data_IF_082590256480
#
_entry.id   IF_082590256480
#
_cell.length_a   1.000
_cell.length_b   1.000
_cell.length_c   1.000
_cell.angle_alpha   90.00
_cell.angle_beta   90.00
_cell.angle_gamma   90.00
#
_symmetry.space_group_name_H-M   'P 1'
#
loop_
_entity.id
_entity.type
_entity.pdbx_description
1 polymer ?
#
# COMPACT_ATOMS: atom_id res chain seq x y z
N UNK A 1 -19.91 -3.72 -80.89
CA UNK A 1 -18.74 -2.62 -80.34
C UNK A 1 -19.22 -2.77 -79.14
N UNK A 2 -18.84 -3.52 -77.71
CA UNK A 2 -18.72 -3.55 -76.41
C UNK A 2 -18.18 -4.19 -75.52
N UNK A 3 -17.18 -4.05 -74.97
CA UNK A 3 -16.02 -5.07 -74.73
C UNK A 3 -17.08 -5.63 -73.43
N UNK A 4 -16.71 -7.10 -72.33
CA UNK A 4 -16.61 -6.50 -71.62
C UNK A 4 -15.54 -8.04 -71.18
N UNK A 5 -14.00 -7.22 -70.67
CA UNK A 5 -13.21 -8.34 -69.99
C UNK A 5 -13.94 -8.05 -68.34
N UNK A 6 -13.76 -9.43 -67.84
CA UNK A 6 -14.21 -10.10 -66.67
C UNK A 6 -12.65 -9.88 -66.06
N UNK A 7 -12.40 -9.19 -65.03
CA UNK A 7 -10.92 -9.36 -64.36
C UNK A 7 -11.34 -10.28 -63.15
N UNK A 8 -10.39 -11.13 -62.86
CA UNK A 8 -10.29 -11.95 -61.91
C UNK A 8 -9.52 -10.63 -60.65
N UNK A 9 -9.95 -10.47 -59.35
CA UNK A 9 -9.59 -9.90 -58.77
C UNK A 9 -8.92 -10.78 -57.50
N UNK A 10 -8.54 -11.70 -56.93
CA UNK A 10 -8.04 -12.39 -55.64
C UNK A 10 -7.48 -11.31 -54.54
N UNK A 11 -8.41 -10.94 -53.69
CA UNK A 11 -7.92 -10.37 -52.42
C UNK A 11 -7.42 -11.30 -51.38
N UNK A 12 -6.31 -10.41 -51.32
CA UNK A 12 -5.81 -11.47 -50.28
C UNK A 12 -6.11 -10.75 -48.52
N UNK A 13 -7.19 -11.75 -47.83
CA UNK A 13 -7.51 -11.42 -46.76
C UNK A 13 -6.33 -10.96 -45.96
N UNK A 14 -5.61 -9.75 -45.45
CA UNK A 14 -5.26 -9.50 -43.81
C UNK A 14 -5.08 -10.03 -43.05
N UNK A 15 -4.96 -10.74 -42.58
CA UNK A 15 -5.78 -11.44 -41.21
C UNK A 15 -5.02 -10.54 -40.08
N UNK A 16 -5.44 -9.42 -39.60
CA UNK A 16 -5.08 -8.70 -38.29
C UNK A 16 -5.51 -9.91 -36.97
N UNK A 17 -4.02 -10.39 -36.44
CA UNK A 17 -3.67 -10.83 -35.47
C UNK A 17 -3.90 -9.43 -34.10
N UNK A 18 -4.65 -9.38 -33.91
CA UNK A 18 -5.10 -8.54 -32.51
C UNK A 18 -4.30 -9.44 -31.88
N UNK A 19 -3.11 -9.23 -31.43
CA UNK A 19 -2.96 -10.10 -29.86
C UNK A 19 -3.16 -9.47 -29.07
N UNK A 20 -3.84 -10.50 -28.43
CA UNK A 20 -4.52 -10.02 -26.59
C UNK A 20 -3.47 -9.56 -26.07
N UNK A 21 -3.49 -8.25 -25.76
CA UNK A 21 -2.66 -7.90 -24.39
C UNK A 21 -3.24 -8.63 -23.22
N UNK A 22 -2.31 -9.86 -22.70
CA UNK A 22 -2.76 -10.02 -21.38
C UNK A 22 -2.75 -8.38 -20.16
N UNK A 23 -4.18 -8.08 -19.65
CA UNK A 23 -3.90 -7.31 -18.83
C UNK A 23 -3.71 -8.03 -17.73
N UNK A 24 -2.79 -7.71 -17.06
CA UNK A 24 -2.17 -8.07 -15.44
C UNK A 24 -3.68 -7.58 -14.47
N UNK A 25 -4.34 -8.29 -13.71
CA UNK A 25 -5.37 -7.95 -12.72
C UNK A 25 -4.69 -7.14 -11.76
N UNK A 26 -4.75 -6.14 -11.34
CA UNK A 26 -4.05 -5.59 -10.15
C UNK A 26 -5.58 -5.80 -9.25
N UNK A 27 -5.80 -5.98 -7.86
CA UNK A 27 -6.28 -6.12 -6.77
C UNK A 27 -6.27 -5.07 -5.65
N UNK A 28 -7.07 -4.67 -5.08
CA UNK A 28 -7.01 -3.55 -4.42
C UNK A 28 -6.54 -3.83 -3.10
N UNK A 29 -6.59 -4.98 -2.91
CA UNK A 29 -6.08 -5.40 -0.97
C UNK A 29 -4.48 -5.26 -1.15
N UNK A 30 -3.98 -5.65 -2.35
CA UNK A 30 -2.64 -5.54 -2.31
C UNK A 30 -1.88 -4.51 -2.57
N UNK A 31 -0.19 -4.41 -1.71
CA UNK A 31 0.43 -3.66 -2.52
C UNK A 31 0.82 -3.59 -3.33
N UNK A 32 0.49 -2.12 -4.52
CA UNK A 32 1.23 -2.36 -6.01
C UNK A 32 2.80 -2.02 -5.64
N UNK A 33 3.64 -2.48 -6.14
CA UNK A 33 4.96 -2.36 -6.60
C UNK A 33 5.66 -1.94 -7.78
N UNK A 34 6.35 -0.99 -7.46
CA UNK A 34 7.06 -0.58 -9.19
C UNK A 34 8.47 0.17 -8.93
N UNK A 35 9.53 -0.28 -9.80
CA UNK A 35 10.97 0.26 -9.22
C UNK A 35 10.49 1.59 -10.34
N UNK A 36 11.15 2.62 -9.52
CA UNK A 36 11.81 4.08 -10.23
C UNK A 36 12.71 4.97 -9.43
N UNK A 37 13.23 5.48 -10.22
CA UNK A 37 14.36 5.94 -10.04
C UNK A 37 15.79 5.18 -9.19
N UNK A 38 15.53 3.25 -9.47
CA UNK A 38 16.77 3.07 -8.06
C UNK A 38 15.82 2.39 -7.04
N UNK A 39 14.71 2.57 -7.07
CA UNK A 39 14.13 2.39 -5.77
C UNK A 39 12.67 1.32 -6.07
N UNK A 40 12.61 0.43 -5.18
CA UNK A 40 11.42 -0.39 -5.05
C UNK A 40 10.17 0.41 -4.51
N UNK A 41 9.44 1.31 -5.13
CA UNK A 41 8.08 2.13 -4.43
C UNK A 41 6.94 0.86 -4.52
N UNK A 42 6.31 1.38 -3.55
CA UNK A 42 4.77 1.04 -3.40
C UNK A 42 4.12 1.63 -3.34
N UNK A 43 2.66 0.87 -3.69
CA UNK A 43 1.33 2.18 -4.01
C UNK A 43 0.07 1.48 -3.82
N UNK A 44 -1.04 1.35 -4.76
CA UNK A 44 -2.29 0.88 -4.16
C UNK A 44 -3.15 0.74 -5.49
N UNK A 45 -4.33 0.22 -5.84
CA UNK A 45 -5.79 0.60 -6.81
C UNK A 45 -6.44 1.93 -6.15
N UNK A 46 -6.37 2.69 -6.28
CA UNK A 46 -7.27 3.73 -6.38
C UNK A 46 -8.68 3.53 -6.72
N UNK A 47 -9.55 4.16 -6.40
CA UNK A 47 -11.37 3.97 -6.42
C UNK A 47 -11.46 4.13 -7.62
N UNK A 48 -10.55 4.62 -8.96
CA UNK A 48 -10.79 4.48 -10.53
C UNK A 48 -10.52 3.24 -11.10
N UNK A 49 -9.72 2.38 -10.24
CA UNK A 49 -9.17 1.51 -10.62
C UNK A 49 -7.41 1.88 -11.35
N UNK A 50 -7.17 2.86 -11.37
CA UNK A 50 -5.34 3.35 -11.40
C UNK A 50 -4.82 3.40 -10.50
N UNK A 51 -3.34 2.91 -10.76
CA UNK A 51 -2.44 2.68 -9.73
C UNK A 51 -2.03 4.33 -8.73
N UNK A 52 -1.68 3.97 -8.01
CA UNK A 52 -1.68 5.55 -7.10
C UNK A 52 -0.34 5.32 -5.99
N UNK A 53 0.53 5.97 -6.54
CA UNK A 53 1.59 5.94 -5.71
C UNK A 53 2.44 6.99 -4.82
N UNK A 54 2.80 7.61 -3.97
CA UNK A 54 3.75 6.73 -3.24
C UNK A 54 2.21 5.95 -2.11
N UNK A 55 2.07 4.54 -1.82
CA UNK A 55 1.22 4.06 -0.28
C UNK A 55 2.08 3.07 0.67
N UNK A 56 2.32 3.26 1.63
CA UNK A 56 3.02 2.75 2.52
C UNK A 56 2.31 1.93 3.52
N UNK A 57 1.16 1.96 3.43
CA UNK A 57 0.36 1.77 4.64
C UNK A 57 -1.10 0.52 3.83
N UNK A 58 -1.65 -0.83 4.76
CA UNK A 58 -2.32 -1.09 3.94
C UNK A 58 -3.32 -1.82 5.04
N UNK A 59 -4.71 -2.17 5.41
CA UNK A 59 -5.38 -3.10 5.86
C UNK A 59 -5.50 -4.61 5.82
N UNK A 60 -5.55 -5.42 6.49
CA UNK A 60 -6.21 -6.98 6.45
C UNK A 60 -7.00 -7.47 7.40
N UNK A 61 -8.06 -8.33 7.71
CA UNK A 61 -8.98 -8.40 8.62
C UNK A 61 -8.19 -10.01 8.94
N UNK A 62 -7.75 -10.66 10.20
CA UNK A 62 -7.76 -11.72 10.23
C UNK A 62 -9.33 -12.50 10.51
N UNK A 63 -9.19 -13.95 10.06
CA UNK A 63 -10.39 -14.71 10.26
C UNK A 63 -10.87 -14.09 8.22
N UNK A 64 -10.99 -13.31 7.91
CA UNK A 64 -11.94 -12.72 6.91
C UNK A 64 -11.81 -13.94 5.54
N UNK A 65 -10.87 -15.00 5.58
CA UNK A 65 -11.52 -16.49 4.89
C UNK A 65 -12.20 -17.38 5.79
N UNK A 66 -12.24 -17.26 6.83
CA UNK A 66 -12.91 -18.53 7.18
C UNK A 66 -11.94 -18.84 8.42
N UNK A 67 -11.01 -18.59 8.68
CA UNK A 67 -9.59 -19.10 9.25
C UNK A 67 -9.26 -18.21 10.49
N UNK A 68 -9.69 -18.36 11.52
CA UNK A 68 -9.21 -17.32 12.65
C UNK A 68 -7.22 -17.37 12.55
N UNK A 69 -7.08 -16.09 13.32
CA UNK A 69 -5.83 -15.87 13.37
C UNK A 69 -4.87 -16.30 12.00
N UNK A 70 -5.88 -15.63 11.22
CA UNK A 70 -4.80 -16.05 9.25
C UNK A 70 -5.87 -15.02 8.39
N UNK A 71 -4.91 -14.55 7.57
CA UNK A 71 -5.03 -14.27 6.47
C UNK A 71 -4.17 -14.42 5.40
N UNK A 72 -3.95 -14.30 4.03
CA UNK A 72 -3.26 -14.11 2.45
C UNK A 72 -3.00 -12.44 2.29
N UNK A 73 -3.81 -11.62 2.70
CA UNK A 73 -4.07 -10.08 3.00
C UNK A 73 -3.09 -9.52 3.23
N UNK A 74 -2.55 -8.18 3.15
CA UNK A 74 -2.31 -7.75 1.57
C UNK A 74 -1.47 -8.91 1.08
N UNK A 75 -1.69 -8.73 -0.44
CA UNK A 75 -0.82 -9.49 -1.10
C UNK A 75 0.42 -8.27 -1.91
N UNK A 76 1.27 -8.43 -2.94
CA UNK A 76 1.96 -7.98 -3.19
C UNK A 76 1.52 -7.57 -5.18
N UNK A 77 1.43 -6.67 -6.07
CA UNK A 77 0.94 -7.12 -7.35
C UNK A 77 1.67 -6.00 -7.91
N UNK A 78 1.55 -5.64 -9.30
CA UNK A 78 2.53 -4.84 -10.38
C UNK A 78 1.82 -4.69 -11.70
N UNK A 79 1.89 -3.34 -11.52
CA UNK A 79 1.44 -2.93 -13.73
C UNK A 79 2.59 -3.82 -14.27
N UNK A 80 2.23 -4.38 -15.58
CA UNK A 80 2.87 -4.32 -16.44
C UNK A 80 3.97 -3.57 -17.30
N UNK A 81 5.58 -4.11 -17.00
CA UNK A 81 6.73 -3.60 -17.43
C UNK A 81 7.18 -2.50 -16.22
N UNK A 82 6.76 -2.31 -15.31
CA UNK A 82 7.14 -1.38 -14.47
C UNK A 82 7.95 -2.29 -13.37
N UNK A 83 8.78 -3.65 -13.45
CA UNK A 83 9.39 -4.28 -12.94
C UNK A 83 10.82 -4.45 -13.86
N UNK A 84 12.04 -5.18 -12.96
CA UNK A 84 12.59 -5.90 -14.05
C UNK A 84 12.31 -7.06 -14.03
N UNK A 85 12.40 -7.81 -15.20
CA UNK A 85 12.14 -9.18 -15.76
C UNK A 85 12.90 -10.41 -15.01
N UNK A 86 12.66 -11.13 -13.98
CA UNK A 86 13.19 -12.39 -13.39
C UNK A 86 13.59 -11.69 -12.19
N UNK A 87 12.89 -9.89 -11.88
CA UNK A 87 14.05 -10.11 -10.50
C UNK A 87 12.97 -10.75 -9.50
N UNK A 88 13.67 -10.93 -8.52
CA UNK A 88 13.02 -11.43 -6.99
C UNK A 88 12.60 -10.50 -6.07
N UNK A 89 11.49 -10.70 -5.46
CA UNK A 89 11.46 -9.76 -4.13
C UNK A 89 11.25 -10.33 -3.16
N UNK A 90 12.06 -10.36 -1.88
CA UNK A 90 11.56 -10.55 -0.79
C UNK A 90 11.50 -9.68 0.10
N UNK A 91 11.21 -10.08 1.53
CA UNK A 91 10.56 -8.68 2.23
C UNK A 91 11.87 -9.35 3.65
N UNK A 92 12.03 -8.07 4.78
CA UNK A 92 12.45 -7.96 5.79
C UNK A 92 11.47 -7.28 7.16
N UNK A 93 11.46 -7.88 8.57
CA UNK A 93 10.50 -7.93 9.48
C UNK A 93 11.42 -6.71 9.81
N UNK A 94 11.33 -5.27 10.17
CA UNK A 94 12.03 -4.33 10.68
C UNK A 94 11.52 -4.22 12.30
N UNK A 95 10.55 -4.34 12.94
CA UNK A 95 10.35 -4.37 14.25
C UNK A 95 9.63 -5.43 14.56
N UNK A 96 9.37 -5.07 15.97
CA UNK A 96 8.32 -5.65 16.85
C UNK A 96 6.91 -5.58 16.27
N UNK A 97 5.87 -6.25 16.79
CA UNK A 97 4.72 -6.30 16.49
C UNK A 97 3.98 -5.15 17.42
N UNK A 98 3.32 -4.34 16.76
CA UNK A 98 2.53 -3.20 18.14
C UNK A 98 1.16 -3.64 17.98
N UNK A 99 0.31 -3.21 19.28
CA UNK A 99 -0.94 -3.35 19.47
C UNK A 99 -1.65 -2.14 19.84
N UNK A 100 -2.50 -1.76 19.09
CA UNK A 100 -3.33 -0.86 19.13
C UNK A 100 -3.65 -0.94 20.91
N UNK A 101 -3.51 0.80 21.52
CA UNK A 101 -3.63 1.34 22.48
C UNK A 101 -4.72 2.87 22.55
N UNK A 102 -5.08 2.80 21.58
CA UNK A 102 -5.34 4.66 20.98
C UNK A 102 -3.75 4.95 20.13
N UNK A 103 -3.06 4.33 20.59
CA UNK A 103 -1.17 4.91 19.71
C UNK A 103 -0.89 3.33 19.43
N UNK A 104 0.88 2.99 18.47
CA UNK A 104 1.28 1.99 18.47
C UNK A 104 2.47 2.13 18.90
N UNK A 105 2.65 2.84 20.75
CA UNK A 105 3.69 2.57 21.17
C UNK A 105 4.23 1.85 21.82
N UNK A 106 3.10 0.55 22.03
CA UNK A 106 2.76 -0.41 22.98
C UNK A 106 3.61 -1.88 21.98
N UNK A 107 4.45 -2.31 22.46
CA UNK A 107 5.39 -3.94 21.74
C UNK A 107 3.56 -4.81 22.53
N UNK A 108 3.68 -5.28 21.32
CA UNK A 108 2.01 -6.60 21.07
C UNK A 108 3.36 -8.07 21.87
N UNK A 109 2.65 -8.48 23.06
CA UNK A 109 2.89 -9.95 23.43
C UNK A 109 1.96 -11.17 22.46
N UNK A 110 1.59 -10.95 21.58
CA UNK A 110 0.91 -11.25 20.45
C UNK A 110 2.39 -10.73 19.06
N UNK A 111 2.30 -11.79 18.52
CA UNK A 111 3.27 -12.25 17.79
C UNK A 111 2.44 -12.31 15.70
N UNK A 112 3.42 -11.77 14.94
CA UNK A 112 2.54 -12.34 13.38
C UNK A 112 3.88 -13.35 12.89
N UNK A 113 3.39 -14.35 12.64
CA UNK A 113 4.53 -15.20 11.26
C UNK A 113 4.18 -14.73 9.92
N UNK A 114 4.89 -14.64 9.19
CA UNK A 114 4.81 -14.59 7.76
C UNK A 114 5.65 -15.53 7.51
N UNK A 115 4.72 -16.05 6.43
CA UNK A 115 4.26 -17.89 5.55
C UNK A 115 4.63 -17.48 4.20
N UNK A 116 5.69 -18.23 3.36
CA UNK A 116 5.55 -18.66 2.23
C UNK A 116 6.43 -20.12 1.96
N UNK A 117 5.34 -20.53 1.10
CA UNK A 117 6.09 -22.00 0.70
C UNK A 117 6.66 -22.97 1.71
N UNK A 118 6.26 -23.00 2.88
CA UNK A 118 6.41 -23.46 4.17
C UNK A 118 7.49 -22.85 5.26
N UNK A 119 7.87 -21.64 4.88
CA UNK A 119 8.99 -21.36 5.47
C UNK A 119 8.35 -20.04 6.26
N UNK A 120 8.69 -20.35 7.33
CA UNK A 120 8.19 -19.31 8.33
C UNK A 120 9.02 -18.22 9.03
N UNK A 121 8.64 -16.58 9.18
CA UNK A 121 9.58 -15.62 9.38
C UNK A 121 8.66 -15.41 10.52
N UNK A 122 9.19 -15.05 12.11
CA UNK A 122 8.38 -14.54 13.04
C UNK A 122 8.96 -13.47 13.60
N UNK A 123 8.41 -12.00 13.40
CA UNK A 123 7.78 -10.89 13.76
C UNK A 123 8.95 -11.24 15.35
N UNK A 124 9.73 -10.09 15.79
CA UNK A 124 11.06 -10.39 16.96
C UNK A 124 9.70 -9.72 17.79
N UNK A 125 10.66 -10.06 19.44
CA UNK A 125 9.97 -9.39 20.20
C UNK A 125 10.82 -7.87 20.97
N UNK A 126 11.09 -7.57 20.30
CA UNK A 126 11.86 -6.21 20.45
C UNK A 126 12.45 -5.44 18.92
N UNK A 127 12.58 -4.61 18.96
CA UNK A 127 13.04 -3.65 17.71
C UNK A 127 14.17 -3.62 17.11
N UNK A 128 13.90 -5.15 16.36
CA UNK A 128 15.08 -5.61 15.15
C UNK A 128 14.99 -5.86 14.37
N UNK A 129 15.68 -5.96 13.18
CA UNK A 129 15.65 -6.32 11.77
C UNK A 129 15.72 -8.32 12.26
N UNK A 130 14.56 -8.72 11.96
CA UNK A 130 14.62 -10.27 10.96
C UNK A 130 14.57 -10.09 9.37
N UNK A 131 15.98 -11.13 9.30
CA UNK A 131 15.43 -10.85 7.69
C UNK A 131 14.77 -12.06 7.14
N UNK A 132 13.83 -11.95 6.66
CA UNK A 132 12.83 -12.69 5.90
C UNK A 132 13.16 -13.34 4.23
N UNK A 133 12.12 -13.65 3.81
CA UNK A 133 12.26 -14.46 2.37
C UNK A 133 11.68 -14.24 1.25
N UNK A 134 12.94 -14.72 0.11
CA UNK A 134 12.02 -14.37 -1.16
C UNK A 134 10.46 -14.86 -1.50
N UNK A 135 9.65 -14.21 -1.40
CA UNK A 135 8.25 -15.16 -1.86
C UNK A 135 7.55 -14.67 -3.07
N UNK A 136 8.42 -14.04 -4.00
CA UNK A 136 8.18 -14.13 -5.21
C UNK A 136 8.69 -14.01 -6.50
N UNK A 137 8.59 -13.98 -7.67
CA UNK A 137 9.56 -13.63 -8.81
C UNK A 137 8.86 -12.89 -9.82
N UNK A 138 9.45 -11.72 -10.17
CA UNK A 138 8.45 -10.85 -11.60
C UNK A 138 9.05 -12.28 -12.82
N UNK A 139 7.75 -12.12 -14.03
CA UNK A 139 8.19 -13.15 -14.85
C UNK A 139 8.98 -12.79 -15.66
N UNK A 140 9.71 -13.80 -16.39
CA UNK A 140 11.03 -13.25 -17.27
C UNK A 140 10.70 -12.89 -18.35
N UNK A 141 9.47 -12.12 -19.26
CA UNK A 141 9.23 -11.15 -19.88
C UNK A 141 9.30 -9.97 -20.02
N UNK A 142 9.06 -9.46 -21.53
CA UNK A 142 9.23 -8.16 -21.37
C UNK A 142 7.85 -7.06 -20.25
N UNK A 143 6.66 -8.03 -19.75
CA UNK A 143 5.60 -7.35 -19.43
C UNK A 143 6.02 -7.54 -17.41
N UNK A 144 7.35 -8.35 -17.39
CA UNK A 144 7.34 -8.47 -15.72
C UNK A 144 6.48 -8.68 -14.98
N UNK A 145 5.09 -9.42 -15.36
CA UNK A 145 4.50 -9.70 -14.09
C UNK A 145 4.78 -9.94 -13.00
N UNK A 146 3.99 -9.53 -12.06
CA UNK A 146 4.07 -9.90 -10.27
C UNK A 146 2.69 -9.87 -9.94
N UNK A 147 2.67 -11.21 -9.07
CA UNK A 147 1.40 -11.11 -8.31
C UNK A 147 1.64 -12.14 -7.26
N UNK A 148 2.03 -11.80 -5.87
CA UNK A 148 2.15 -12.72 -5.19
C UNK A 148 1.77 -12.51 -3.69
N UNK A 149 0.91 -13.69 -3.01
CA UNK A 149 0.90 -13.31 -1.69
C UNK A 149 1.40 -14.01 -0.38
N UNK A 150 2.08 -13.47 0.68
CA UNK A 150 2.31 -14.43 2.07
C UNK A 150 1.00 -14.38 2.79
N UNK A 151 1.23 -15.70 4.09
CA UNK A 151 0.63 -15.90 4.34
C UNK A 151 1.23 -15.14 5.86
N UNK A 152 -0.13 -14.20 6.76
CA UNK A 152 -0.34 -13.57 7.99
C UNK A 152 -0.62 -14.44 9.01
N UNK A 153 0.10 -14.83 9.87
CA UNK A 153 -0.63 -15.85 11.09
C UNK A 153 -0.50 -15.15 12.50
N UNK A 154 -1.70 -14.68 12.75
CA UNK A 154 -1.57 -14.58 14.38
C UNK A 154 -1.33 -15.21 15.62
N UNK A 155 -0.10 -15.13 16.54
CA UNK A 155 0.16 -16.35 17.08
C UNK A 155 -0.26 -15.63 18.32
N UNK A 156 -1.47 -15.43 19.14
CA UNK A 156 -1.68 -14.91 20.31
C UNK A 156 -0.76 -15.65 21.63
N UNK A 157 -0.56 -14.59 22.43
CA UNK A 157 0.71 -14.52 23.56
C UNK A 157 -0.52 -15.68 24.89
N UNK A 158 -1.50 -15.48 24.70
CA UNK A 158 -2.49 -16.38 25.48
C UNK A 158 -3.09 -17.45 24.60
N UNK A 159 -2.98 -17.43 23.42
CA UNK A 159 -4.00 -18.56 22.46
C UNK A 159 -5.32 -17.97 22.21
N UNK A 160 -5.72 -18.43 21.67
CA UNK A 160 -7.65 -18.54 21.39
C UNK A 160 -7.37 -17.55 19.86
N UNK A 161 -8.35 -16.57 20.10
CA UNK A 161 -8.72 -15.38 19.06
C UNK A 161 -8.88 -14.44 19.65
N UNK A 162 -8.24 -13.88 19.65
CA UNK A 162 -8.21 -12.09 20.84
C UNK A 162 -8.76 -11.41 19.75
N UNK A 163 -9.49 -10.31 20.56
CA UNK A 163 -9.67 -8.88 19.52
C UNK A 163 -9.07 -7.63 19.30
N UNK A 164 -8.50 -7.11 19.07
CA UNK A 164 -7.73 -5.80 18.98
C UNK A 164 -7.20 -5.62 17.44
N UNK A 165 -6.11 -4.69 17.18
CA UNK A 165 -5.70 -4.32 16.06
C UNK A 165 -3.83 -4.16 16.20
N UNK A 166 -3.64 -4.50 15.51
CA UNK A 166 -2.12 -5.38 15.24
C UNK A 166 -1.07 -4.32 13.97
N UNK A 167 -0.19 -3.56 14.16
CA UNK A 167 0.35 -2.94 13.19
C UNK A 167 1.87 -4.43 12.89
N UNK A 168 1.74 -4.74 11.51
CA UNK A 168 3.45 -5.07 11.24
C UNK A 168 4.11 -4.22 10.76
N UNK A 169 5.45 -3.56 11.07
CA UNK A 169 6.41 -2.92 9.96
C UNK A 169 7.16 -4.07 9.29
N UNK A 170 7.35 -3.98 7.84
CA UNK A 170 8.19 -4.59 7.23
C UNK A 170 8.57 -3.41 6.27
N UNK A 171 9.95 -4.06 5.22
CA UNK A 171 10.52 -3.38 3.86
C UNK A 171 10.44 -4.44 3.12
N UNK A 172 10.38 -4.12 1.52
CA UNK A 172 10.44 -5.18 0.71
C UNK A 172 12.14 -4.73 -0.08
N UNK A 173 12.63 -5.98 -0.72
CA UNK A 173 13.84 -5.54 -1.33
C UNK A 173 13.75 -6.80 -2.41
N UNK A 174 14.49 -6.37 -3.76
CA UNK A 174 14.59 -6.66 -4.75
C UNK A 174 16.23 -7.08 -4.80
N UNK A 175 16.82 -8.81 -5.71
CA UNK A 175 18.03 -9.04 -5.81
C UNK A 175 18.39 -8.15 -7.23
N UNK A 176 17.66 -7.40 -7.56
CA UNK A 176 17.57 -6.55 -8.99
C UNK A 176 19.00 -5.82 -9.07
N UNK A 177 20.06 -5.53 -9.34
CA UNK A 177 21.24 -4.69 -9.00
C UNK A 177 21.02 -3.56 -9.09
N UNK A 178 21.17 -2.43 -8.37
CA UNK A 178 20.96 -1.07 -8.08
C UNK A 178 19.47 -0.46 -8.05
N UNK A 179 18.90 -1.36 -7.91
CA UNK A 179 17.42 -1.15 -6.86
C UNK A 179 17.25 -1.03 -5.14
N UNK A 180 17.04 -0.15 -4.48
CA UNK A 180 16.91 0.30 -3.38
C UNK A 180 15.51 -0.58 -2.98
N UNK A 181 15.62 -1.17 -1.39
CA UNK A 181 14.83 -1.25 -0.79
C UNK A 181 13.58 -0.51 -0.89
N UNK A 182 12.12 -0.51 -0.51
CA UNK A 182 11.43 0.38 0.19
C UNK A 182 11.53 0.91 0.87
N UNK A 183 10.80 2.28 1.64
CA UNK A 183 10.41 2.77 2.97
C UNK A 183 9.62 1.59 3.46
N UNK A 184 10.04 2.14 4.34
CA UNK A 184 8.83 1.38 5.94
C UNK A 184 7.92 1.46 5.33
N UNK A 185 7.09 0.07 5.42
CA UNK A 185 6.09 -0.03 4.89
C UNK A 185 4.76 -0.96 6.28
N UNK A 186 3.65 -0.44 6.24
CA UNK A 186 2.97 -0.84 7.48
C UNK A 186 1.91 -1.54 7.03
N UNK A 187 1.90 -2.64 7.92
CA UNK A 187 -0.24 -3.30 7.52
C UNK A 187 -0.82 -3.48 9.13
N UNK A 188 -1.61 -3.20 8.79
CA UNK A 188 -2.57 -3.12 9.94
C UNK A 188 -3.81 -4.06 10.17
N UNK A 189 -3.47 -4.85 10.96
CA UNK A 189 -4.56 -6.12 10.90
C UNK A 189 -5.68 -5.99 11.90
N UNK A 190 -6.50 -5.94 11.40
CA UNK A 190 -8.17 -6.29 12.83
C UNK A 190 -8.28 -7.69 12.93
N UNK A 191 -8.55 -8.19 14.25
CA UNK A 191 -9.53 -9.12 14.59
C UNK A 191 -10.44 -8.98 15.23
N UNK A 192 -11.83 -9.13 15.19
CA UNK A 192 -12.83 -8.93 16.21
C UNK A 192 -13.08 -7.46 16.66
N UNK A 193 -11.76 -6.43 16.32
CA UNK A 193 -12.09 -5.01 16.51
C UNK A 193 -13.45 -4.23 15.36
N UNK A 194 -14.00 -3.21 15.81
CA UNK A 194 -14.33 -2.67 14.97
C UNK A 194 -14.02 -1.76 13.68
N UNK A 195 -14.76 -1.57 12.80
CA UNK A 195 -14.07 -0.72 11.32
C UNK A 195 -13.65 0.49 11.94
N UNK A 196 -14.44 1.36 13.28
CA UNK A 196 -13.63 2.48 13.45
C UNK A 196 -12.39 2.76 14.48
N UNK A 197 -12.12 1.68 14.40
CA UNK A 197 -11.00 1.38 15.55
C UNK A 197 -9.96 0.97 14.49
N UNK A 198 -9.80 0.14 13.61
CA UNK A 198 -8.77 -0.13 12.56
C UNK A 198 -9.11 1.14 12.23
N UNK A 199 -9.98 1.91 11.45
CA UNK A 199 -9.24 3.42 10.31
C UNK A 199 -8.76 4.30 11.83
N UNK A 200 -9.22 4.78 12.87
CA UNK A 200 -8.58 5.36 13.77
C UNK A 200 -6.94 4.95 13.99
N UNK A 201 -6.54 3.74 13.95
CA UNK A 201 -5.19 3.14 14.46
C UNK A 201 -4.58 3.57 12.50
N UNK A 202 -5.03 3.40 11.54
CA UNK A 202 -4.37 3.97 10.31
C UNK A 202 -4.39 5.24 9.84
N UNK A 203 -5.25 5.97 10.67
CA UNK A 203 -4.85 7.34 10.63
C UNK A 203 -4.26 8.05 11.27
N UNK A 204 -3.83 7.42 12.61
CA UNK A 204 -2.59 7.81 13.35
C UNK A 204 -1.35 7.07 12.93
N UNK A 205 -1.27 5.72 12.44
CA UNK A 205 0.24 5.53 11.30
C UNK A 205 0.52 6.82 10.35
N UNK A 206 -0.90 7.09 9.62
CA UNK A 206 -0.74 8.23 8.36
C UNK A 206 0.17 9.49 9.09
N UNK A 207 -0.49 9.80 10.20
CA UNK A 207 0.00 10.86 10.71
C UNK A 207 1.27 10.86 11.63
N UNK A 208 1.44 9.79 12.43
CA UNK A 208 2.86 9.50 12.87
C UNK A 208 3.76 9.24 12.55
N UNK A 209 3.83 8.00 11.67
CA UNK A 209 5.15 6.88 11.24
C UNK A 209 5.26 7.32 9.69
N UNK A 210 4.07 7.23 8.91
CA UNK A 210 4.74 7.98 7.39
C UNK A 210 4.93 9.07 7.48
N UNK A 211 4.42 10.46 8.58
CA UNK A 211 5.05 11.51 8.18
C UNK A 211 3.68 12.03 7.05
N UNK A 212 2.54 12.59 7.44
CA UNK A 212 1.71 12.83 6.33
C UNK A 212 2.18 12.84 4.69
N UNK A 213 1.81 12.39 4.12
CA UNK A 213 1.50 12.43 2.46
C UNK A 213 1.27 13.44 2.44
N UNK A 214 1.90 14.85 2.58
CA UNK A 214 2.23 16.02 2.69
C UNK A 214 0.86 16.69 3.46
N UNK A 215 0.95 16.83 5.15
CA UNK A 215 -0.09 17.18 5.68
C UNK A 215 -1.08 18.62 5.46
N UNK A 216 -0.29 19.56 4.43
CA UNK A 216 -0.99 20.64 3.72
C UNK A 216 -2.17 20.15 2.11
N UNK A 217 -1.64 18.76 1.56
CA UNK A 217 -2.32 18.36 0.60
C UNK A 217 -3.89 17.72 0.76
N UNK A 218 -5.07 18.15 0.59
CA UNK A 218 -5.77 17.56 1.34
C UNK A 218 -7.00 17.64 0.18
N UNK A 219 -6.72 17.94 -1.40
CA UNK A 219 -7.83 17.78 -2.23
C UNK A 219 -6.70 17.44 -3.74
N UNK A 220 -7.41 16.57 -4.83
CA UNK A 220 -7.00 15.84 -5.48
C UNK A 220 -6.76 17.28 -6.95
N UNK A 221 -5.35 16.76 -7.65
CA UNK A 221 -4.71 15.91 -7.35
C UNK A 221 -3.16 15.84 -6.44
N UNK A 222 -3.53 14.59 -5.64
CA UNK A 222 -2.56 14.48 -3.69
C UNK A 222 -1.42 14.43 -5.23
N UNK A 223 -0.19 14.52 -3.87
CA UNK A 223 0.79 15.32 -4.65
C UNK A 223 1.23 16.21 -5.17
N UNK A 224 0.25 17.35 -5.14
CA UNK A 224 0.31 18.50 -5.70
C UNK A 224 -0.19 19.77 -4.58
N UNK A 225 0.88 20.11 -3.92
CA UNK A 225 0.07 21.37 -3.53
C UNK A 225 -0.85 22.72 -4.36
N UNK A 226 -1.50 22.88 -4.32
CA UNK A 226 -2.35 24.02 -5.30
C UNK A 226 -3.49 24.54 -4.32
N UNK A 227 -4.53 25.70 -5.04
CA UNK A 227 -5.86 26.19 -4.44
C UNK A 227 -6.67 25.60 -3.71
N UNK A 228 -6.69 24.45 -4.46
CA UNK A 228 -7.74 23.36 -4.03
C UNK A 228 -7.82 22.70 -2.53
N UNK A 229 -6.44 22.30 -2.26
CA UNK A 229 -5.82 21.98 -0.73
C UNK A 229 -6.47 22.79 0.31
N UNK A 230 -6.01 24.43 -0.17
CA UNK A 230 -6.37 25.33 1.06
C UNK A 230 -7.93 25.67 1.10
N UNK A 231 -8.82 25.45 0.08
CA UNK A 231 -9.90 25.51 -0.11
C UNK A 231 -10.79 24.39 0.24
N UNK A 232 -10.00 23.14 0.69
CA UNK A 232 -10.75 21.93 1.74
C UNK A 232 -10.09 22.25 3.00
N UNK A 233 -8.93 22.58 3.32
CA UNK A 233 -8.87 23.08 4.80
C UNK A 233 -9.76 23.83 5.51
N UNK A 234 -9.91 25.47 4.57
CA UNK A 234 -11.16 26.34 4.79
C UNK A 234 -12.44 25.54 5.01
N UNK A 235 -12.68 24.54 4.01
CA UNK A 235 -14.37 23.61 4.39
C UNK A 235 -14.26 22.81 5.63
N UNK A 236 -12.93 22.61 6.17
CA UNK A 236 -12.53 21.74 7.28
C UNK A 236 -13.25 22.62 8.49
N UNK A 237 -12.30 23.59 8.47
CA UNK A 237 -12.17 24.94 9.71
C UNK A 237 -13.54 25.14 9.85
N UNK A 238 -14.48 25.53 8.44
CA UNK A 238 -15.47 26.44 8.85
C UNK A 238 -16.73 25.66 9.23
N UNK A 239 -16.42 24.06 9.07
CA UNK A 239 -17.57 22.71 9.10
C UNK A 239 -17.42 22.95 10.64
N UNK A 240 -16.14 23.19 11.73
CA UNK A 240 -15.53 22.82 12.94
C UNK A 240 -14.95 21.28 12.75
N UNK A 241 -14.64 20.71 11.74
CA UNK A 241 -14.06 19.05 11.39
C UNK A 241 -12.73 19.16 12.95
N UNK A 242 -12.59 18.22 13.47
CA UNK A 242 -11.56 17.92 13.70
C UNK A 242 -10.39 17.70 12.85
N UNK A 243 -10.22 17.35 12.11
CA UNK A 243 -9.17 17.68 10.95
C UNK A 243 -8.81 18.66 10.59
N UNK A 244 -9.08 20.02 10.40
CA UNK A 244 -8.50 21.11 11.09
C UNK A 244 -8.18 21.74 12.06
N UNK A 245 -8.12 20.94 13.54
CA UNK A 245 -7.45 21.02 14.76
C UNK A 245 -5.82 21.28 14.62
N UNK A 246 -5.08 22.06 14.13
CA UNK A 246 -3.57 21.37 13.60
C UNK A 246 -2.56 22.08 14.78
N UNK A 247 -3.53 22.53 15.91
CA UNK A 247 -2.08 23.62 17.04
C UNK A 247 -3.21 23.34 18.14
N UNK A 248 -2.66 23.55 19.40
CA UNK A 248 -3.09 23.98 20.64
C UNK A 248 -3.03 25.16 20.77
N UNK A 249 -4.25 25.43 21.37
CA UNK A 249 -5.39 24.60 22.37
C UNK A 249 -6.13 23.36 21.17
N UNK A 250 -5.92 22.16 21.53
CA UNK A 250 -6.45 21.45 21.43
C UNK A 250 -8.01 20.62 21.28
N UNK A 251 -8.85 20.62 20.46
CA UNK A 251 -10.56 20.95 20.57
C UNK A 251 -11.07 22.10 20.46
N UNK A 252 -10.23 23.30 19.86
CA UNK A 252 -11.05 24.49 19.56
C UNK A 252 -9.83 25.34 18.56
N UNK A 253 -10.57 25.17 17.31
CA UNK A 253 -10.25 25.31 16.10
C UNK A 253 -10.38 27.15 16.19
N UNK A 254 -9.15 27.90 15.88
CA UNK A 254 -9.09 29.18 15.98
C UNK A 254 -7.82 30.05 14.76
N UNK A 255 -6.84 30.62 15.36
CA UNK A 255 -5.89 31.56 13.99
C UNK A 255 -4.79 30.22 14.51
N UNK A 256 -4.31 29.84 15.06
CA UNK A 256 -3.50 29.06 15.33
C UNK A 256 -3.38 28.00 14.56
N UNK A 257 -4.09 27.48 14.18
CA UNK A 257 -4.43 26.20 13.42
C UNK A 257 -4.27 26.74 11.52
N UNK A 258 -4.78 27.69 11.63
CA UNK A 258 -5.07 28.70 10.14
C UNK A 258 -3.72 28.55 9.90
N UNK A 259 -2.44 29.04 11.41
CA UNK A 259 -0.83 29.23 10.95
C UNK A 259 -0.69 28.06 11.01
N UNK A 260 -0.91 26.86 11.38
CA UNK A 260 0.15 26.07 11.48
C UNK A 260 -0.54 25.10 10.18
N UNK A 261 -1.49 25.29 9.31
CA UNK A 261 -2.02 24.77 8.20
C UNK A 261 -0.92 25.68 7.00
N UNK A 262 -1.05 27.00 7.01
CA UNK A 262 -0.07 27.98 5.88
C UNK A 262 1.27 27.39 6.02
N UNK A 263 2.26 27.16 7.37
CA UNK A 263 3.46 26.75 7.77
C UNK A 263 3.58 25.75 6.93
N UNK A 264 2.64 24.42 7.25
CA UNK A 264 2.98 23.47 6.24
C UNK A 264 2.56 23.39 5.14
N UNK A 265 2.04 23.88 4.59
CA UNK A 265 2.19 24.48 2.72
C UNK A 265 3.27 25.64 2.09
N UNK A 266 3.18 26.08 2.76
CA UNK A 266 4.46 26.87 3.01
C UNK A 266 6.09 25.70 2.53
N UNK A 267 6.25 24.61 3.56
CA UNK A 267 7.26 24.26 3.62
C UNK A 267 6.89 22.76 2.45
N UNK A 268 6.56 22.69 2.31
CA UNK A 268 5.71 21.79 1.01
C UNK A 268 5.64 20.53 1.21
N UNK A 269 5.89 19.33 0.43
CA UNK A 269 5.75 18.25 0.23
C UNK A 269 7.20 17.56 0.22
N UNK A 270 7.71 16.59 1.09
CA UNK A 270 8.70 15.95 0.78
C UNK A 270 8.85 15.28 -0.88
#
# INVERSE_FOLDING_TARGET
MSLHVRNLAVGAALLFVAGGAFAQSLHDADFLIRVVDGVLETGEVGTDGAAVYPVRIKTAVFGAEGVANFTNDPGVNAELGVLVPGMSVGFDLTAAVREWDGTFDTISDDRITVRKSGINTLTPTSDIVVPGIVFGQADLDAGAGFHHHVQFILNPAMGGVPSGVWMLTWELWTDAPGVERTEPLYIIFGQGAGVSELDDAVAWVEQNLIGDACAPDLAAPFGVLNIFDMLEYIALFNAQEPGADLAAPFGVLNFFDVSAYISAYNAGCP
#
